data_IF_240115399387
#
_entry.id   IF_240115399387
#
_cell.length_a   1.000
_cell.length_b   1.000
_cell.length_c   1.000
_cell.angle_alpha   90.00
_cell.angle_beta   90.00
_cell.angle_gamma   90.00
#
_symmetry.space_group_name_H-M   'P 1'
#
loop_
_entity.id
_entity.type
_entity.pdbx_description
1 polymer ?
#
# COMPACT_ATOMS: atom_id res chain seq x y z
N UNK A 1 -5.70 9.06 -26.01
CA UNK A 1 -5.03 8.08 -25.48
C UNK A 1 -3.81 8.27 -24.60
N UNK A 2 -4.10 8.20 -23.13
CA UNK A 2 -3.20 8.26 -22.16
C UNK A 2 -1.88 6.68 -22.55
N UNK A 3 -1.16 7.67 -23.28
CA UNK A 3 0.55 6.63 -22.39
C UNK A 3 0.87 6.21 -21.32
N UNK A 4 0.03 5.36 -20.72
CA UNK A 4 0.89 5.34 -19.14
C UNK A 4 2.38 5.44 -18.99
N UNK A 5 2.81 5.81 -18.12
CA UNK A 5 4.47 6.15 -18.23
C UNK A 5 5.25 5.18 -18.19
N UNK A 6 6.45 5.34 -18.62
CA UNK A 6 7.21 4.10 -18.33
C UNK A 6 7.51 4.02 -17.03
N UNK A 7 7.45 2.92 -16.11
CA UNK A 7 7.46 2.50 -14.56
C UNK A 7 9.19 1.93 -14.70
N UNK A 8 9.79 2.68 -13.07
CA UNK A 8 10.94 1.57 -13.04
C UNK A 8 11.03 0.86 -11.76
N UNK A 9 11.52 -0.14 -11.47
CA UNK A 9 12.02 -0.52 -9.72
C UNK A 9 12.92 0.87 -9.37
N UNK A 10 12.18 1.03 -8.04
CA UNK A 10 12.85 1.65 -7.26
C UNK A 10 14.48 1.48 -6.92
N UNK A 11 15.46 2.05 -7.09
CA UNK A 11 16.83 2.03 -7.46
C UNK A 11 17.51 0.94 -8.11
N UNK A 12 16.66 0.80 -9.43
CA UNK A 12 16.71 0.13 -10.60
C UNK A 12 18.00 0.76 -11.62
N UNK A 13 18.99 0.02 -12.50
CA UNK A 13 19.83 0.66 -13.07
C UNK A 13 18.44 1.84 -14.12
N UNK A 14 17.72 1.47 -14.87
CA UNK A 14 16.45 1.63 -15.49
C UNK A 14 16.17 3.18 -14.46
N UNK A 15 15.95 3.18 -13.30
CA UNK A 15 15.25 4.16 -12.58
C UNK A 15 16.95 5.27 -12.31
N UNK A 16 17.62 4.66 -12.36
CA UNK A 16 19.26 5.46 -12.44
C UNK A 16 19.05 6.29 -13.70
N UNK A 17 19.03 5.92 -14.59
CA UNK A 17 19.11 6.47 -16.31
C UNK A 17 18.04 7.36 -16.22
N UNK A 18 16.97 7.11 -15.63
CA UNK A 18 15.86 8.10 -16.25
C UNK A 18 15.62 9.39 -15.22
N UNK A 19 16.54 9.06 -13.95
CA UNK A 19 16.82 10.56 -12.73
C UNK A 19 18.56 10.98 -13.81
N UNK A 20 19.10 10.56 -14.22
CA UNK A 20 20.10 10.89 -15.27
C UNK A 20 19.53 11.75 -16.39
N UNK A 21 18.71 11.19 -16.67
CA UNK A 21 18.05 11.79 -17.81
C UNK A 21 17.25 12.85 -17.80
N UNK A 22 16.66 12.65 -16.98
CA UNK A 22 15.74 14.43 -16.24
C UNK A 22 16.14 15.56 -15.70
N UNK A 23 17.55 14.60 -14.78
CA UNK A 23 18.29 16.14 -13.95
C UNK A 23 19.04 16.65 -15.19
N UNK A 24 20.00 15.80 -16.20
CA UNK A 24 20.78 16.65 -16.84
C UNK A 24 19.70 17.70 -18.32
N UNK A 25 18.82 17.11 -18.43
CA UNK A 25 17.81 18.30 -19.46
C UNK A 25 17.28 19.30 -18.66
N UNK A 26 17.11 19.27 -16.92
CA UNK A 26 16.68 20.23 -16.62
C UNK A 26 17.61 21.54 -16.08
N UNK A 27 18.87 21.13 -15.76
CA UNK A 27 19.89 21.70 -15.75
C UNK A 27 20.30 22.34 -16.58
N UNK A 28 20.65 21.73 -18.01
CA UNK A 28 20.54 22.40 -19.24
C UNK A 28 19.92 23.35 -18.95
N UNK A 29 18.12 22.88 -19.41
CA UNK A 29 17.13 24.05 -19.46
C UNK A 29 17.47 25.37 -18.81
N UNK A 30 18.03 25.18 -17.19
CA UNK A 30 18.39 26.41 -16.66
C UNK A 30 19.34 26.46 -15.84
N UNK A 31 20.64 26.88 -16.47
CA UNK A 31 21.95 26.78 -16.33
C UNK A 31 22.32 27.83 -16.32
N UNK A 32 21.73 29.09 -16.22
CA UNK A 32 22.08 30.72 -15.98
C UNK A 32 21.06 31.01 -14.59
N UNK A 33 20.85 30.38 -14.11
CA UNK A 33 19.98 30.27 -12.52
C UNK A 33 20.71 29.28 -11.74
N UNK A 34 21.44 28.36 -12.10
CA UNK A 34 22.00 27.42 -11.05
C UNK A 34 23.35 27.23 -10.38
N UNK A 35 23.66 27.22 -9.25
CA UNK A 35 24.49 27.51 -8.82
C UNK A 35 25.28 25.52 -8.38
N UNK A 36 26.27 25.79 -8.08
CA UNK A 36 26.79 23.68 -7.74
C UNK A 36 26.35 23.57 -6.84
N UNK A 37 25.92 22.33 -6.96
CA UNK A 37 24.60 21.44 -6.09
C UNK A 37 24.67 20.00 -6.04
N UNK A 38 24.94 19.40 -4.77
CA UNK A 38 24.83 17.85 -4.88
C UNK A 38 23.71 16.97 -3.85
N UNK A 39 22.94 16.09 -4.22
CA UNK A 39 21.86 14.80 -3.40
C UNK A 39 22.89 13.70 -3.60
N UNK A 40 22.78 12.98 -2.47
CA UNK A 40 23.07 11.56 -2.31
C UNK A 40 22.44 11.14 -1.27
N UNK A 41 22.01 10.07 -1.43
CA UNK A 41 20.65 8.90 -1.46
C UNK A 41 21.34 7.69 -1.11
N UNK A 42 21.20 7.00 0.28
CA UNK A 42 21.31 5.39 0.50
C UNK A 42 20.61 4.60 1.57
N UNK A 43 20.24 3.80 0.65
CA UNK A 43 18.99 2.91 1.26
C UNK A 43 19.59 1.40 1.53
N UNK A 44 19.39 0.90 2.25
CA UNK A 44 19.91 -0.70 3.15
C UNK A 44 18.98 -1.40 2.88
N UNK A 45 18.96 -2.51 2.91
CA UNK A 45 18.04 -3.91 2.35
C UNK A 45 17.43 -3.36 1.15
N UNK A 46 18.15 -3.22 0.39
CA UNK A 46 17.94 -3.46 -1.20
C UNK A 46 17.82 -4.94 -1.46
N UNK A 47 16.53 -5.24 -2.69
CA UNK A 47 16.22 -6.56 -3.27
C UNK A 47 17.18 -7.27 -3.84
N UNK A 48 17.93 -8.35 -3.37
CA UNK A 48 19.07 -8.92 -4.10
C UNK A 48 19.06 -9.01 -5.29
N UNK A 49 17.92 -9.44 -5.86
CA UNK A 49 17.78 -9.83 -7.95
C UNK A 49 18.30 -7.96 -8.50
N UNK A 50 18.97 -6.86 -7.91
CA UNK A 50 19.01 -5.55 -8.48
C UNK A 50 20.69 -5.76 -7.85
N UNK A 51 20.95 -6.51 -7.43
CA UNK A 51 22.81 -6.75 -7.33
C UNK A 51 23.41 -5.89 -7.12
N UNK A 52 23.29 -5.26 -6.41
CA UNK A 52 24.07 -4.26 -5.41
C UNK A 52 25.17 -4.58 -4.49
N UNK A 53 26.20 -3.97 -4.89
CA UNK A 53 27.32 -3.72 -3.48
C UNK A 53 26.79 -3.58 -1.61
N UNK A 54 26.98 -4.88 -1.11
CA UNK A 54 26.53 -4.82 0.29
C UNK A 54 24.87 -5.20 0.27
N UNK A 55 23.89 -5.38 -0.59
CA UNK A 55 22.51 -4.79 -0.77
C UNK A 55 21.87 -3.35 0.14
N UNK A 56 23.01 -2.65 -0.77
CA UNK A 56 22.72 -1.20 -0.70
C UNK A 56 22.61 -0.15 -1.82
N UNK A 57 21.28 0.01 -2.02
CA UNK A 57 20.91 1.09 -2.92
C UNK A 57 21.64 2.25 -2.90
N UNK A 58 22.60 3.38 -3.38
CA UNK A 58 23.25 4.49 -3.11
C UNK A 58 23.20 4.75 -4.55
N UNK A 59 23.01 6.45 -4.41
CA UNK A 59 23.10 6.91 -6.01
C UNK A 59 23.63 8.62 -5.48
N UNK A 60 24.34 9.20 -6.12
CA UNK A 60 24.99 10.05 -5.94
C UNK A 60 24.52 11.35 -7.38
N UNK A 61 24.05 12.69 -7.23
CA UNK A 61 23.46 13.58 -8.48
C UNK A 61 24.41 14.53 -7.79
N UNK A 62 25.41 15.50 -9.09
CA UNK A 62 25.92 16.47 -8.76
C UNK A 62 26.10 17.61 -10.16
N UNK A 63 25.61 18.81 -9.62
CA UNK A 63 26.01 19.67 -10.75
C UNK A 63 27.38 20.48 -10.39
N UNK A 64 28.00 20.74 -10.72
CA UNK A 64 29.44 21.08 -10.82
C UNK A 64 29.27 22.70 -10.88
N UNK A 65 28.51 23.47 -11.68
CA UNK A 65 28.32 24.58 -12.41
C UNK A 65 28.29 24.51 -13.99
N UNK A 66 28.62 23.17 -14.43
CA UNK A 66 28.35 23.50 -16.32
C UNK A 66 28.09 21.83 -16.60
N UNK A 67 28.29 21.37 -15.52
CA UNK A 67 27.42 19.50 -16.02
C UNK A 67 26.55 18.82 -14.83
N UNK A 68 25.74 18.07 -15.12
CA UNK A 68 24.78 17.27 -14.09
C UNK A 68 25.62 15.68 -14.61
N UNK A 69 25.92 15.39 -13.07
CA UNK A 69 26.20 13.82 -12.96
C UNK A 69 25.71 13.39 -12.25
N UNK A 70 25.11 11.92 -12.59
CA UNK A 70 24.58 10.95 -11.78
C UNK A 70 25.45 9.91 -11.80
N UNK A 71 25.70 9.55 -10.82
CA UNK A 71 26.16 8.09 -10.84
C UNK A 71 25.72 7.01 -9.53
N UNK A 72 26.11 5.83 -9.66
CA UNK A 72 26.13 4.76 -8.41
C UNK A 72 26.81 5.11 -7.27
N UNK A 73 26.87 5.08 -5.34
CA UNK A 73 27.85 5.71 -5.18
C UNK A 73 26.87 6.35 -4.28
N UNK A 74 27.21 6.51 -2.80
CA UNK A 74 27.05 7.39 -1.62
C UNK A 74 28.18 8.62 -1.31
N UNK A 75 27.49 10.07 -1.31
CA UNK A 75 28.84 10.64 -0.76
C UNK A 75 28.29 11.55 0.03
N UNK A 76 28.86 11.43 1.53
CA UNK A 76 28.95 11.58 2.69
C UNK A 76 29.00 13.22 2.91
N UNK A 77 29.78 13.63 1.58
CA UNK A 77 30.28 14.78 1.62
C UNK A 77 29.32 15.90 1.15
N UNK A 78 27.63 15.91 0.02
CA UNK A 78 26.76 16.40 -0.50
C UNK A 78 26.00 17.21 0.33
N UNK A 79 25.37 18.26 -0.69
CA UNK A 79 25.26 19.72 0.12
C UNK A 79 23.56 18.63 1.16
N UNK A 80 22.82 17.54 0.30
CA UNK A 80 21.76 16.94 1.04
C UNK A 80 22.25 15.56 1.22
N UNK A 81 21.95 14.60 2.16
CA UNK A 81 22.27 13.76 2.05
C UNK A 81 20.65 12.58 2.56
N UNK A 82 20.37 11.84 2.42
CA UNK A 82 18.97 10.70 2.50
C UNK A 82 19.64 9.68 2.85
N UNK A 83 19.43 9.17 4.53
CA UNK A 83 19.84 7.66 4.43
C UNK A 83 18.71 6.87 5.06
N UNK A 84 18.64 5.61 5.05
CA UNK A 84 17.48 4.87 5.47
C UNK A 84 17.03 3.61 5.34
N UNK A 85 16.35 2.78 5.53
CA UNK A 85 15.52 1.54 5.08
C UNK A 85 15.09 1.83 3.30
N UNK A 86 15.39 0.55 2.45
CA UNK A 86 15.09 0.61 1.20
C UNK A 86 13.35 0.87 0.66
N UNK A 87 12.43 0.16 2.07
CA UNK A 87 10.82 0.47 1.87
C UNK A 87 10.41 1.90 2.30
N UNK A 88 11.54 2.00 3.17
CA UNK A 88 10.92 3.46 3.57
C UNK A 88 11.67 4.49 2.89
N UNK A 89 12.56 4.55 2.18
CA UNK A 89 12.93 5.10 1.00
C UNK A 89 12.16 5.12 -0.19
N UNK A 90 11.73 3.97 -0.64
CA UNK A 90 10.58 3.64 -1.53
C UNK A 90 8.97 4.61 -1.47
N UNK A 91 8.77 4.22 -0.32
CA UNK A 91 7.66 5.27 0.44
C UNK A 91 7.99 6.95 0.38
N UNK A 92 9.14 7.05 0.47
CA UNK A 92 9.44 8.97 0.46
C UNK A 92 9.51 9.06 -1.44
N UNK A 93 10.09 8.35 -2.08
CA UNK A 93 10.67 8.45 -3.35
C UNK A 93 8.79 8.15 -3.74
N UNK A 94 8.36 7.75 -3.28
CA UNK A 94 6.26 7.88 -4.26
C UNK A 94 5.62 8.74 -3.87
N UNK A 95 5.85 9.86 -2.52
CA UNK A 95 5.60 10.93 -2.60
C UNK A 95 5.45 11.85 -3.39
N UNK A 96 4.26 12.54 -3.58
CA UNK A 96 3.78 13.66 -5.01
C UNK A 96 3.58 14.99 -4.52
N UNK A 97 4.07 15.69 -5.43
CA UNK A 97 3.97 17.26 -4.76
C UNK A 97 5.01 18.25 -4.08
N UNK A 98 5.86 17.68 -4.81
CA UNK A 98 7.11 18.16 -3.36
C UNK A 98 7.19 19.75 -3.52
N UNK A 99 6.50 20.44 -4.65
CA UNK A 99 6.52 21.80 -5.38
C UNK A 99 5.27 22.42 -3.72
N UNK A 100 4.37 21.70 -3.34
CA UNK A 100 3.73 22.16 -2.71
C UNK A 100 4.76 23.20 -1.23
N UNK A 101 4.30 23.87 -0.53
CA UNK A 101 4.24 24.42 0.79
C UNK A 101 4.15 23.46 1.78
N UNK A 102 5.19 22.96 2.14
CA UNK A 102 5.39 22.12 3.62
C UNK A 102 5.24 20.92 2.92
N UNK A 103 5.51 20.21 1.73
CA UNK A 103 5.76 19.06 0.53
C UNK A 103 6.86 17.85 2.10
N UNK A 104 7.69 18.52 2.13
CA UNK A 104 8.26 17.88 2.86
C UNK A 104 8.30 17.39 4.26
N UNK A 105 7.18 18.22 5.12
CA UNK A 105 6.77 18.00 6.14
C UNK A 105 5.73 16.75 6.06
N UNK A 106 4.81 16.62 5.36
CA UNK A 106 4.15 16.03 4.64
C UNK A 106 4.53 14.37 3.95
N UNK A 107 5.50 14.30 3.52
CA UNK A 107 6.45 13.65 2.97
C UNK A 107 7.06 12.32 4.37
N UNK A 108 7.53 13.57 5.41
CA UNK A 108 8.36 12.92 6.20
C UNK A 108 6.80 11.81 7.22
N UNK A 109 5.56 12.80 7.38
CA UNK A 109 4.65 12.30 7.85
C UNK A 109 4.40 11.20 7.75
N UNK A 110 3.93 11.25 6.09
CA UNK A 110 3.45 9.79 5.82
C UNK A 110 4.49 8.32 5.94
N UNK A 111 5.84 8.82 5.72
CA UNK A 111 6.70 7.96 5.97
C UNK A 111 6.87 7.61 7.22
N UNK A 112 6.77 8.62 8.29
CA UNK A 112 6.83 7.97 9.80
C UNK A 112 5.27 7.32 10.08
N UNK A 113 4.45 7.47 9.48
CA UNK A 113 2.86 6.66 9.94
C UNK A 113 3.07 5.20 9.72
N UNK A 114 3.98 4.91 8.71
CA UNK A 114 3.80 3.55 8.09
C UNK A 114 5.36 2.64 8.34
N UNK A 115 6.06 3.64 8.43
CA UNK A 115 7.87 3.08 8.82
C UNK A 115 8.22 3.71 10.06
N UNK A 116 7.52 4.04 11.09
CA UNK A 116 8.30 4.96 12.06
C UNK A 116 9.14 6.12 11.98
N UNK A 117 9.13 7.16 12.84
CA UNK A 117 10.04 8.12 12.70
C UNK A 117 10.88 8.27 12.46
N UNK A 118 12.14 7.09 12.79
CA UNK A 118 13.88 7.58 12.08
C UNK A 118 13.64 6.51 10.69
N UNK A 119 12.58 6.14 10.24
CA UNK A 119 12.78 4.85 9.17
C UNK A 119 13.47 5.72 7.89
N UNK A 120 13.84 7.43 7.55
CA UNK A 120 14.80 8.04 6.82
C UNK A 120 14.87 8.92 7.65
N UNK A 121 16.68 9.69 7.82
CA UNK A 121 17.50 10.36 7.78
C UNK A 121 17.81 11.36 6.90
N UNK A 122 17.70 12.44 7.20
CA UNK A 122 18.17 13.79 5.91
C UNK A 122 18.68 14.92 6.44
N UNK A 123 20.03 15.11 5.80
CA UNK A 123 20.73 16.35 6.84
C UNK A 123 21.19 17.32 5.44
N UNK A 124 21.58 18.25 5.94
CA UNK A 124 21.74 19.21 4.91
C UNK A 124 20.48 20.04 4.09
N UNK A 125 20.62 20.85 3.13
CA UNK A 125 19.68 21.22 2.32
C UNK A 125 20.43 22.12 1.05
N UNK A 126 19.93 22.09 -0.27
CA UNK A 126 19.80 22.95 -1.12
C UNK A 126 19.82 24.49 -0.60
N UNK A 127 20.74 25.09 -0.92
CA UNK A 127 20.62 26.93 -1.04
C UNK A 127 20.00 27.30 -2.28
N UNK A 128 20.32 26.98 -3.48
CA UNK A 128 19.95 27.52 -4.29
C UNK A 128 18.42 27.14 -4.82
N UNK A 129 17.50 27.66 -5.07
CA UNK A 129 16.13 28.09 -5.19
C UNK A 129 15.52 27.08 -6.44
N UNK A 130 16.54 27.11 -7.70
CA UNK A 130 16.73 26.52 -8.75
C UNK A 130 16.62 25.55 -8.69
N UNK A 131 17.56 24.99 -8.49
CA UNK A 131 18.42 23.28 -7.97
C UNK A 131 17.02 22.92 -6.78
N UNK A 132 16.80 23.17 -5.86
CA UNK A 132 15.62 23.01 -5.14
C UNK A 132 14.35 22.56 -6.01
N UNK A 133 13.62 22.95 -6.87
CA UNK A 133 13.00 23.41 -7.53
C UNK A 133 12.74 22.07 -8.90
N UNK A 134 14.11 22.58 -9.52
CA UNK A 134 14.45 20.92 -10.54
C UNK A 134 14.32 19.56 -9.70
N UNK A 135 15.19 19.14 -8.12
CA UNK A 135 14.98 18.17 -7.39
C UNK A 135 13.46 17.99 -6.93
N UNK A 136 12.84 18.96 -6.73
CA UNK A 136 10.93 18.31 -6.53
C UNK A 136 10.55 17.79 -7.74
N UNK A 137 10.77 18.69 -8.94
CA UNK A 137 10.16 18.38 -10.32
C UNK A 137 10.65 16.96 -10.22
N UNK A 138 11.75 16.93 -10.56
CA UNK A 138 12.57 14.92 -10.53
C UNK A 138 11.84 14.34 -9.34
N UNK A 139 11.84 14.20 -8.09
CA UNK A 139 11.32 13.69 -7.31
C UNK A 139 9.52 13.08 -7.65
N UNK A 140 8.82 14.14 -7.88
CA UNK A 140 7.35 14.09 -8.24
C UNK A 140 7.52 13.04 -9.91
N UNK A 141 8.42 13.43 -10.64
CA UNK A 141 8.49 12.93 -12.17
C UNK A 141 8.83 11.12 -11.76
N UNK A 142 9.37 10.89 -10.93
CA UNK A 142 9.95 9.69 -10.66
C UNK A 142 9.33 8.95 -9.61
N UNK A 143 8.45 9.70 -8.55
CA UNK A 143 7.22 9.13 -8.06
C UNK A 143 6.40 8.53 -8.31
N UNK A 144 5.38 9.05 -9.53
CA UNK A 144 4.75 8.68 -10.69
C UNK A 144 5.05 7.62 -11.14
N UNK A 145 6.24 6.72 -11.27
CA UNK A 145 6.75 6.13 -12.23
C UNK A 145 7.68 5.02 -11.29
N UNK A 146 8.03 5.10 -9.99
CA UNK A 146 7.98 4.41 -9.34
C UNK A 146 7.85 2.92 -8.50
N UNK A 147 7.99 1.85 -9.14
CA UNK A 147 6.95 0.27 -8.69
C UNK A 147 7.78 -0.37 -7.41
N UNK A 148 7.07 -0.28 -6.52
CA UNK A 148 7.68 -1.58 -5.37
C UNK A 148 8.31 -2.78 -6.14
N UNK A 149 9.21 -3.19 -5.11
CA UNK A 149 10.28 -4.80 -5.14
C UNK A 149 9.12 -5.71 -6.01
N UNK A 150 9.11 -6.05 -7.15
CA UNK A 150 8.06 -7.34 -7.84
C UNK A 150 8.49 -8.88 -6.65
N UNK A 151 9.36 -8.79 -6.09
CA UNK A 151 10.18 -9.70 -5.10
C UNK A 151 9.15 -10.13 -4.19
N UNK A 152 7.70 -10.84 -3.91
CA UNK A 152 7.39 -11.21 -2.65
C UNK A 152 8.04 -11.83 -1.84
N UNK A 153 8.71 -12.84 -1.91
CA UNK A 153 9.66 -13.51 -0.81
C UNK A 153 10.56 -12.39 0.18
N UNK A 154 11.06 -11.35 -0.92
CA UNK A 154 11.64 -10.53 0.00
C UNK A 154 11.42 -9.48 0.33
N UNK A 155 10.05 -8.79 0.10
CA UNK A 155 8.88 -7.79 0.49
C UNK A 155 8.50 -8.95 1.35
N UNK A 156 7.54 -9.93 2.00
CA UNK A 156 7.39 -10.46 2.87
C UNK A 156 8.31 -10.66 4.29
N UNK A 157 9.56 -11.31 3.86
CA UNK A 157 10.90 -11.11 5.07
C UNK A 157 11.19 -10.03 5.30
N UNK A 158 11.28 -8.83 4.55
CA UNK A 158 11.76 -7.83 4.86
C UNK A 158 10.64 -7.17 6.17
N UNK A 159 9.29 -7.41 5.78
CA UNK A 159 8.35 -6.78 6.74
C UNK A 159 7.60 -7.37 7.70
N UNK A 160 8.39 -8.62 8.32
CA UNK A 160 8.02 -9.71 8.96
C UNK A 160 7.05 -10.37 8.78
N UNK A 161 6.68 -10.97 7.36
CA UNK A 161 5.12 -10.73 7.00
C UNK A 161 5.29 -12.93 6.53
N UNK A 162 6.16 -13.44 6.65
CA UNK A 162 6.00 -14.85 6.40
C UNK A 162 4.78 -15.78 7.36
N UNK A 163 5.07 -15.09 8.81
CA UNK A 163 4.24 -15.55 9.24
C UNK A 163 2.83 -15.37 9.36
N UNK A 164 2.41 -14.01 8.91
CA UNK A 164 1.06 -13.62 7.98
C UNK A 164 0.62 -14.51 7.38
N UNK A 165 1.57 -14.72 5.80
CA UNK A 165 0.95 -15.08 5.25
C UNK A 165 0.67 -16.71 5.75
N UNK A 166 1.57 -17.42 6.54
CA UNK A 166 1.55 -19.29 7.05
C UNK A 166 -0.28 -18.54 7.73
N UNK A 167 -0.40 -18.02 8.46
CA UNK A 167 -1.68 -18.02 9.37
C UNK A 167 -2.92 -17.58 7.88
N UNK A 168 -2.65 -16.33 7.30
CA UNK A 168 -4.04 -16.82 6.48
C UNK A 168 -3.90 -17.69 5.02
N UNK A 169 -3.07 -19.06 5.22
CA UNK A 169 -3.11 -19.80 4.62
C UNK A 169 -3.90 -21.08 5.45
N UNK A 170 -3.41 -21.25 6.58
CA UNK A 170 -3.99 -22.03 8.35
C UNK A 170 -5.18 -21.52 8.48
N UNK A 171 -5.65 -20.34 9.14
CA UNK A 171 -6.52 -20.17 9.61
C UNK A 171 -7.77 -19.43 8.99
N UNK A 172 -7.30 -18.66 8.03
CA UNK A 172 -8.10 -17.65 6.83
C UNK A 172 -8.38 -16.58 7.26
N UNK A 173 -7.20 -15.80 7.88
CA UNK A 173 -6.72 -14.34 8.69
C UNK A 173 -5.77 -14.00 9.59
N UNK A 174 -5.14 -13.22 9.32
CA UNK A 174 -4.32 -12.55 10.46
C UNK A 174 -3.98 -11.23 11.01
N UNK A 175 -3.44 -11.15 12.19
CA UNK A 175 -3.44 -9.98 12.62
C UNK A 175 -2.20 -8.95 12.29
N UNK A 176 -1.84 -7.74 11.34
CA UNK A 176 -0.38 -6.92 11.90
C UNK A 176 -1.12 -6.09 12.65
N UNK A 177 -0.36 -6.13 13.96
CA UNK A 177 -0.45 -5.14 15.00
C UNK A 177 0.56 -4.42 14.13
N UNK A 178 -0.11 -2.89 15.24
CA UNK A 178 0.18 -1.10 14.66
C UNK A 178 1.15 -0.70 13.54
N UNK A 179 -0.13 -1.93 12.38
CA UNK A 179 0.54 -1.67 10.49
C UNK A 179 0.69 0.16 10.54
N UNK A 180 0.01 0.47 11.40
CA UNK A 180 0.30 2.45 11.02
C UNK A 180 0.15 2.97 12.78
N UNK A 181 0.88 3.96 13.40
CA UNK A 181 1.31 4.70 14.39
C UNK A 181 -0.10 4.93 14.73
N UNK A 182 -0.61 5.10 15.81
CA UNK A 182 -1.57 5.62 16.95
C UNK A 182 -2.12 6.81 16.36
N UNK A 183 -1.04 8.02 16.01
CA UNK A 183 -1.46 9.03 15.80
C UNK A 183 -2.03 9.29 14.41
N UNK A 184 -1.75 8.55 13.43
CA UNK A 184 -2.09 8.54 11.64
C UNK A 184 -3.47 7.81 12.16
N UNK A 185 -3.63 6.68 12.56
CA UNK A 185 -5.13 5.99 13.54
C UNK A 185 -6.17 6.99 13.79
N UNK A 186 -5.85 7.57 14.86
CA UNK A 186 -6.52 9.16 15.40
C UNK A 186 -6.86 10.30 14.48
N UNK A 187 -5.90 10.92 13.50
CA UNK A 187 -6.46 11.43 12.14
C UNK A 187 -6.98 10.62 11.26
N UNK A 188 -6.97 9.37 11.07
CA UNK A 188 -8.23 8.44 9.96
C UNK A 188 -9.02 8.69 10.55
N UNK A 189 -9.43 8.18 12.08
CA UNK A 189 -10.63 7.95 12.87
C UNK A 189 -11.54 9.73 12.57
N UNK A 190 -10.66 11.14 13.09
CA UNK A 190 -10.90 11.96 13.22
C UNK A 190 -11.58 12.58 11.45
N UNK A 191 -11.31 11.81 10.39
CA UNK A 191 -11.30 12.06 8.93
C UNK A 191 -12.86 11.37 8.51
N UNK A 192 -13.14 9.91 9.24
CA UNK A 192 -13.92 8.92 8.68
C UNK A 192 -15.07 9.91 10.03
N UNK A 193 -14.92 10.42 10.77
CA UNK A 193 -16.30 11.11 11.99
C UNK A 193 -16.63 11.95 10.79
N UNK A 194 -15.65 13.36 10.35
CA UNK A 194 -16.09 14.68 9.35
C UNK A 194 -16.78 13.55 8.25
N UNK A 195 -16.39 12.39 7.59
CA UNK A 195 -16.95 12.01 6.50
C UNK A 195 -18.88 11.79 6.89
N UNK A 196 -19.06 10.94 8.33
CA UNK A 196 -20.09 10.72 8.41
C UNK A 196 -21.19 11.94 9.18
N UNK A 197 -20.58 12.82 9.55
CA UNK A 197 -21.54 13.39 10.48
C UNK A 197 -22.67 14.33 9.46
N UNK A 198 -22.46 14.75 7.96
CA UNK A 198 -23.06 16.00 7.72
C UNK A 198 -24.51 14.65 7.28
N UNK A 199 -24.36 13.18 6.96
CA UNK A 199 -25.03 12.16 6.63
C UNK A 199 -25.97 11.43 7.76
N UNK A 200 -25.16 11.80 9.25
CA UNK A 200 -26.14 11.37 10.72
C UNK A 200 -25.94 10.26 10.13
N UNK A 201 -24.74 9.51 9.05
CA UNK A 201 -24.75 8.10 8.99
C UNK A 201 -24.20 7.29 9.91
N UNK A 202 -24.56 5.83 10.16
CA UNK A 202 -23.59 4.87 10.82
C UNK A 202 -22.45 4.01 10.10
N UNK A 203 -22.56 4.35 8.75
CA UNK A 203 -21.54 3.91 7.99
C UNK A 203 -21.56 4.65 6.04
N UNK A 204 -20.56 4.53 5.97
CA UNK A 204 -20.41 5.22 4.44
C UNK A 204 -19.49 4.57 3.37
N UNK A 205 -19.46 3.80 2.41
CA UNK A 205 -19.03 3.49 0.88
C UNK A 205 -18.09 4.85 0.33
N UNK A 206 -17.15 4.26 -0.04
CA UNK A 206 -16.16 5.22 -1.03
C UNK A 206 -15.25 6.20 0.04
N UNK A 207 -14.69 5.57 0.98
CA UNK A 207 -13.93 6.30 1.65
C UNK A 207 -12.70 6.76 1.12
N UNK A 208 -12.30 6.52 -0.06
CA UNK A 208 -11.05 6.71 -0.23
C UNK A 208 -11.14 8.25 -0.96
N UNK A 209 -12.61 8.82 -1.30
CA UNK A 209 -13.07 9.84 -1.78
C UNK A 209 -13.15 10.89 -0.63
N UNK A 210 -13.32 10.48 0.63
CA UNK A 210 -13.49 11.49 1.80
C UNK A 210 -12.06 12.08 2.39
N UNK A 211 -10.91 12.04 1.87
CA UNK A 211 -9.91 12.72 2.08
C UNK A 211 -8.49 11.68 1.94
N UNK A 212 -7.02 12.66 2.20
CA UNK A 212 -6.28 12.15 1.97
C UNK A 212 -5.57 11.26 2.68
N UNK A 213 -6.04 11.07 3.90
CA UNK A 213 -5.45 9.80 5.04
C UNK A 213 -6.56 8.09 4.18
N UNK A 214 -7.57 8.37 3.98
CA UNK A 214 -8.11 6.96 2.73
C UNK A 214 -7.43 6.69 2.11
N UNK A 215 -6.89 7.89 0.86
CA UNK A 215 -5.72 7.46 0.33
C UNK A 215 -4.39 6.84 0.67
N UNK A 216 -3.58 7.45 1.51
CA UNK A 216 -2.48 6.77 2.45
C UNK A 216 -2.90 5.45 3.09
N UNK A 217 -3.76 5.34 3.86
CA UNK A 217 -3.93 3.60 4.53
C UNK A 217 -4.53 3.32 3.64
N UNK A 218 -5.27 3.21 2.60
CA UNK A 218 -5.27 1.58 1.41
C UNK A 218 -3.68 1.22 0.64
N UNK A 219 -2.96 2.23 1.00
CA UNK A 219 -1.50 1.71 0.16
C UNK A 219 -0.59 1.17 1.12
N UNK A 220 -1.18 0.81 2.46
CA UNK A 220 -0.57 0.66 3.26
C UNK A 220 0.64 -0.97 2.76
N UNK A 221 2.30 -0.73 3.07
CA UNK A 221 3.03 -2.03 2.14
C UNK A 221 2.80 -2.97 3.13
N UNK A 222 2.61 -3.31 3.93
CA UNK A 222 2.34 -4.76 4.88
C UNK A 222 1.25 -5.52 4.31
N UNK A 223 0.13 -4.45 4.02
CA UNK A 223 -1.57 -4.71 3.70
C UNK A 223 -1.50 -5.08 2.40
N UNK A 224 -0.44 -4.41 1.51
CA UNK A 224 -0.50 -4.74 -0.03
C UNK A 224 0.45 -5.75 0.03
N UNK A 225 1.40 -6.14 0.72
CA UNK A 225 2.35 -7.71 0.38
C UNK A 225 1.06 -9.08 0.72
N UNK A 226 0.45 -8.40 1.27
CA UNK A 226 -0.67 -9.53 1.85
C UNK A 226 -1.54 -9.69 0.95
N UNK A 227 -1.89 -8.82 0.35
CA UNK A 227 -3.13 -8.76 -0.79
C UNK A 227 -2.23 -9.31 -2.01
N UNK A 228 -1.11 -9.11 -2.61
CA UNK A 228 -0.40 -10.07 -3.42
C UNK A 228 -0.07 -11.21 -2.89
N UNK A 229 -0.03 -12.31 -2.04
CA UNK A 229 0.47 -12.90 -1.38
C UNK A 229 -1.02 -13.76 -1.87
N UNK A 230 -1.51 -13.18 -1.30
CA UNK A 230 -3.37 -13.69 -1.20
C UNK A 230 -4.12 -13.81 -2.49
N UNK A 231 -4.21 -12.58 -3.27
CA UNK A 231 -4.78 -12.77 -4.15
C UNK A 231 -4.07 -12.31 -5.41
N UNK A 232 -3.27 -11.91 -5.66
CA UNK A 232 -1.95 -11.83 -6.62
C UNK A 232 -2.03 -10.27 -6.97
N UNK A 233 -0.92 -9.80 -8.02
CA UNK A 233 -0.47 -8.61 -8.29
C UNK A 233 -1.63 -7.70 -8.67
N UNK A 234 -2.91 -8.25 -9.78
CA UNK A 234 -3.75 -7.61 -10.51
C UNK A 234 -4.86 -7.15 -9.05
N UNK A 235 -4.98 -7.26 -7.99
CA UNK A 235 -5.72 -7.08 -7.10
C UNK A 235 -7.02 -5.65 -7.18
N UNK A 236 -7.58 -5.69 -7.14
CA UNK A 236 -8.78 -4.24 -7.11
C UNK A 236 -9.24 -4.02 -6.25
N UNK A 237 -9.47 -2.66 -5.69
CA UNK A 237 -9.96 -2.29 -4.77
C UNK A 237 -11.63 -2.79 -5.13
N UNK A 238 -12.24 -3.77 -4.24
CA UNK A 238 -13.90 -3.28 -4.33
C UNK A 238 -14.54 -2.75 -4.07
N UNK A 239 -14.27 -2.42 -2.48
CA UNK A 239 -15.20 -1.59 -1.84
C UNK A 239 -14.36 -0.87 -0.84
N UNK A 240 -14.50 0.12 -0.47
CA UNK A 240 -13.43 0.75 1.00
C UNK A 240 -14.67 1.90 1.87
N UNK A 241 -14.92 0.81 2.92
CA UNK A 241 -16.41 1.21 3.69
C UNK A 241 -16.10 2.22 5.02
N UNK A 242 -16.66 2.59 5.90
CA UNK A 242 -16.46 2.81 7.24
C UNK A 242 -17.63 2.62 7.92
N UNK A 243 -17.25 2.05 9.26
CA UNK A 243 -18.26 1.76 10.09
C UNK A 243 -18.41 2.33 11.69
N UNK A 244 -19.58 2.85 11.72
CA UNK A 244 -19.19 3.45 13.29
C UNK A 244 -20.59 2.62 13.98
N UNK A 245 -20.21 1.85 15.46
CA UNK A 245 -20.76 1.15 15.93
C UNK A 245 -21.09 1.18 17.37
N UNK A 246 -22.41 1.97 17.90
CA UNK A 246 -22.13 2.76 19.24
C UNK A 246 -22.49 1.40 20.50
N UNK A 247 -22.56 1.02 21.58
CA UNK A 247 -23.70 0.40 22.26
C UNK A 247 -25.41 -0.23 21.85
N UNK A 248 -25.83 -1.41 21.69
CA UNK A 248 -26.57 -1.75 21.57
C UNK A 248 -27.25 -1.65 20.19
N UNK A 249 -26.17 -1.43 19.57
CA UNK A 249 -26.51 -1.24 17.65
C UNK A 249 -26.92 -2.38 17.04
N UNK A 250 -26.87 -3.59 17.97
CA UNK A 250 -27.16 -5.03 17.64
C UNK A 250 -25.81 -5.40 16.94
N UNK A 251 -26.22 -6.81 16.70
CA UNK A 251 -24.81 -7.95 16.40
C UNK A 251 -25.06 -8.19 15.08
N UNK A 252 -24.00 -8.19 13.98
CA UNK A 252 -24.22 -9.04 12.63
C UNK A 252 -23.83 -10.57 12.90
N UNK A 253 -25.34 -11.57 12.40
CA UNK A 253 -24.87 -12.61 12.99
C UNK A 253 -23.85 -13.34 11.74
N UNK A 254 -23.66 -15.07 12.10
CA UNK A 254 -22.20 -15.50 11.71
C UNK A 254 -22.57 -15.99 10.41
N UNK A 255 -21.46 -15.41 9.19
CA UNK A 255 -22.00 -15.18 8.35
C UNK A 255 -20.52 -15.47 6.97
N UNK A 256 -20.49 -15.56 6.14
CA UNK A 256 -19.36 -15.33 5.00
C UNK A 256 -19.62 -14.06 4.15
N UNK A 257 -18.15 -13.59 3.68
CA UNK A 257 -18.92 -12.58 2.75
C UNK A 257 -19.04 -12.91 1.24
N UNK A 258 -19.10 -14.19 0.67
CA UNK A 258 -19.28 -14.72 -0.01
C UNK A 258 -20.48 -15.18 -0.61
N UNK A 259 -21.47 -14.11 -0.23
CA UNK A 259 -22.95 -14.14 -0.05
C UNK A 259 -23.47 -14.79 -1.74
N UNK A 260 -22.58 -13.97 -2.59
CA UNK A 260 -22.33 -14.22 -3.70
C UNK A 260 -22.00 -15.07 -4.81
N UNK A 261 -21.25 -16.07 -4.18
CA UNK A 261 -20.53 -17.49 -4.89
C UNK A 261 -20.84 -18.32 -4.67
N UNK A 262 -21.11 -19.17 -5.66
CA UNK A 262 -21.67 -20.53 -5.24
C UNK A 262 -21.05 -21.17 -4.94
N UNK A 263 -21.53 -22.44 -3.73
CA UNK A 263 -21.25 -23.55 -3.34
C UNK A 263 -20.84 -24.38 -4.20
N UNK A 264 -19.65 -25.21 -4.17
CA UNK A 264 -18.36 -25.69 -3.20
C UNK A 264 -17.90 -24.06 -3.29
N UNK A 265 -17.79 -23.24 -2.37
CA UNK A 265 -16.28 -21.80 -2.76
C UNK A 265 -14.54 -22.37 -2.83
N UNK A 266 -14.28 -21.70 -4.28
CA UNK A 266 -12.68 -21.88 -4.55
C UNK A 266 -11.74 -22.35 -3.46
N UNK A 267 -10.54 -23.11 -3.31
CA UNK A 267 -9.84 -23.38 -2.49
C UNK A 267 -9.00 -21.95 -2.53
N UNK A 268 -8.74 -21.13 -3.37
CA UNK A 268 -7.99 -20.03 -3.36
C UNK A 268 -8.79 -18.77 -3.06
N UNK A 269 -8.25 -17.74 -2.31
CA UNK A 269 -9.16 -16.69 -2.08
C UNK A 269 -9.57 -15.89 -3.73
N UNK A 270 -10.41 -15.74 -3.34
CA UNK A 270 -11.47 -14.60 -4.64
C UNK A 270 -11.15 -13.21 -4.27
N UNK A 271 -11.59 -13.04 -3.34
CA UNK A 271 -11.31 -11.39 -1.81
C UNK A 271 -11.15 -11.90 -0.67
N UNK A 272 -10.38 -10.40 -0.90
CA UNK A 272 -10.00 -10.21 1.19
C UNK A 272 -10.69 -9.05 1.57
N UNK A 273 -10.33 -8.75 2.90
CA UNK A 273 -10.74 -7.66 3.82
C UNK A 273 -9.77 -7.48 4.18
N UNK A 274 -9.60 -5.78 4.68
CA UNK A 274 -8.82 -5.50 5.46
C UNK A 274 -9.24 -4.62 6.26
N UNK A 275 -9.65 -4.79 8.07
CA UNK A 275 -10.33 -4.12 8.64
C UNK A 275 -9.51 -3.74 9.68
N UNK A 276 -9.67 -2.44 9.74
CA UNK A 276 -8.79 -1.30 10.57
C UNK A 276 -9.24 -0.89 11.85
N UNK A 277 -8.73 -1.40 13.08
CA UNK A 277 -8.36 -0.46 14.20
C UNK A 277 -8.34 0.81 14.41
N UNK A 278 -9.27 1.64 14.26
CA UNK A 278 -8.97 3.06 14.84
C UNK A 278 -8.78 3.61 16.37
N UNK A 279 -9.64 2.68 17.20
CA UNK A 279 -9.23 2.14 18.49
C UNK A 279 -8.69 0.85 18.94
N UNK A 280 -8.16 0.69 19.88
CA UNK A 280 -8.04 -0.54 20.97
C UNK A 280 -9.54 -1.27 20.55
N UNK A 281 -8.81 -3.01 20.04
CA UNK A 281 -10.38 -3.96 20.15
C UNK A 281 -9.99 -4.99 21.16
N UNK A 282 -11.11 -4.88 21.89
CA UNK A 282 -11.33 -5.37 23.61
C UNK A 282 -12.28 -6.55 22.82
N UNK A 283 -12.53 -7.21 23.69
CA UNK A 283 -14.32 -8.24 24.03
C UNK A 283 -15.31 -6.96 23.98
N UNK A 284 -14.92 -5.87 24.67
CA UNK A 284 -15.98 -4.99 25.55
C UNK A 284 -16.23 -3.96 24.12
N UNK A 285 -15.11 -3.72 23.08
CA UNK A 285 -15.48 -3.05 22.54
C UNK A 285 -16.52 -3.22 21.14
N UNK A 286 -16.97 -5.06 21.41
CA UNK A 286 -17.46 -5.55 20.55
C UNK A 286 -16.71 -5.78 19.23
N UNK A 287 -15.72 -6.55 19.13
CA UNK A 287 -14.80 -6.79 17.72
C UNK A 287 -15.54 -7.71 16.60
N UNK A 288 -14.75 -8.29 15.75
CA UNK A 288 -15.02 -9.25 15.03
C UNK A 288 -14.99 -10.71 15.39
N UNK A 289 -15.42 -11.59 15.61
CA UNK A 289 -15.25 -12.86 15.87
C UNK A 289 -15.29 -13.91 14.84
N UNK A 290 -14.48 -14.68 14.60
CA UNK A 290 -13.51 -15.15 13.89
C UNK A 290 -13.31 -16.56 13.95
N UNK A 291 -14.07 -17.87 12.99
CA UNK A 291 -13.80 -19.25 13.55
C UNK A 291 -12.89 -19.36 12.59
N UNK A 292 -11.43 -20.28 13.19
CA UNK A 292 -10.22 -19.99 12.57
C UNK A 292 -10.59 -21.62 11.60
N UNK A 293 -9.90 -21.39 10.41
CA UNK A 293 -9.82 -22.60 9.45
C UNK A 293 -11.16 -22.41 9.03
N UNK A 294 -12.65 -22.17 9.04
CA UNK A 294 -13.36 -22.35 8.18
C UNK A 294 -13.45 -22.00 7.09
N UNK A 295 -12.67 -21.30 6.24
CA UNK A 295 -12.72 -21.04 4.67
C UNK A 295 -12.71 -22.42 3.77
N UNK A 296 -11.72 -23.19 4.74
CA UNK A 296 -11.86 -24.64 4.38
C UNK A 296 -13.27 -25.43 4.26
N UNK A 297 -14.13 -25.17 4.64
CA UNK A 297 -15.86 -25.21 4.60
C UNK A 297 -16.31 -25.43 3.19
N UNK A 298 -15.48 -24.39 2.54
CA UNK A 298 -15.99 -23.59 0.97
C UNK A 298 -17.30 -24.14 0.56
N UNK A 299 -18.07 -23.21 2.27
CA UNK A 299 -19.26 -22.96 2.75
C UNK A 299 -20.06 -22.13 3.27
N UNK A 300 -21.27 -21.13 3.27
CA UNK A 300 -21.70 -20.65 4.06
C UNK A 300 -22.25 -21.78 5.30
N UNK A 301 -22.28 -21.09 6.47
CA UNK A 301 -22.82 -21.35 7.80
C UNK A 301 -24.17 -22.09 7.78
N UNK A 302 -24.98 -23.08 8.04
CA UNK A 302 -26.30 -23.70 7.35
C UNK A 302 -26.85 -23.15 9.19
N UNK A 303 -28.16 -22.77 8.54
CA UNK A 303 -29.16 -22.33 9.40
C UNK A 303 -28.49 -23.31 10.99
N UNK A 304 -29.18 -22.96 12.38
CA UNK A 304 -29.12 -23.37 13.13
C UNK A 304 -28.10 -24.39 13.77
N UNK A 305 -26.64 -23.92 12.88
CA UNK A 305 -25.17 -24.63 13.03
C UNK A 305 -24.48 -23.63 14.42
N UNK A 306 -24.75 -24.15 15.31
CA UNK A 306 -23.92 -23.68 16.46
C UNK A 306 -22.71 -23.75 16.78
N UNK A 307 -21.60 -23.04 15.92
CA UNK A 307 -20.22 -23.59 15.87
C UNK A 307 -19.35 -21.98 16.43
N UNK A 308 -20.46 -20.83 17.28
CA UNK A 308 -20.09 -19.91 17.65
C UNK A 308 -19.26 -19.91 18.85
N UNK A 309 -19.18 -21.12 20.24
CA UNK A 309 -17.94 -21.70 20.81
C UNK A 309 -16.71 -21.64 20.18
N UNK A 310 -16.60 -22.28 19.04
CA UNK A 310 -15.23 -22.43 18.74
C UNK A 310 -14.89 -20.34 17.70
N UNK A 311 -15.59 -20.20 17.99
CA UNK A 311 -14.72 -18.51 17.71
C UNK A 311 -13.69 -18.01 18.66
N UNK A 312 -13.23 -17.17 17.94
CA UNK A 312 -12.28 -16.28 18.57
C UNK A 312 -12.73 -14.90 18.30
N UNK A 313 -12.23 -13.93 19.08
CA UNK A 313 -12.60 -12.64 19.39
C UNK A 313 -10.81 -12.18 18.52
N UNK A 314 -11.62 -11.13 17.72
CA UNK A 314 -10.49 -10.54 17.09
C UNK A 314 -9.77 -9.18 17.93
N UNK A 315 -9.01 -9.28 18.94
CA UNK A 315 -8.32 -8.56 19.88
C UNK A 315 -7.49 -7.68 19.00
N UNK A 316 -6.98 -6.49 18.88
CA UNK A 316 -5.86 -5.51 18.78
C UNK A 316 -5.43 -4.66 18.92
N UNK A 317 -4.33 -4.03 19.43
CA UNK A 317 -4.85 -2.74 19.66
C UNK A 317 -4.78 -1.63 18.73
N UNK A 318 -4.94 -0.45 18.76
CA UNK A 318 -5.14 0.93 17.65
C UNK A 318 -3.97 0.89 16.68
N UNK A 319 -3.87 0.97 15.40
CA UNK A 319 -3.56 0.94 14.68
C UNK A 319 -3.13 -0.02 13.71
N UNK A 320 -3.90 -1.24 13.95
CA UNK A 320 -3.69 -2.39 13.71
C UNK A 320 -4.52 -2.90 12.36
N UNK A 321 -4.09 -3.86 11.67
CA UNK A 321 -5.51 -3.92 10.62
C UNK A 321 -5.73 -6.05 10.59
N UNK A 322 -6.68 -6.76 11.00
CA UNK A 322 -7.26 -7.70 10.22
C UNK A 322 -7.49 -8.02 8.75
N UNK A 323 -6.57 -8.61 8.12
CA UNK A 323 -6.80 -8.86 6.79
C UNK A 323 -7.61 -10.75 7.15
N UNK A 324 -8.55 -11.01 6.38
CA UNK A 324 -8.91 -12.13 6.39
C UNK A 324 -9.24 -12.37 4.78
N UNK A 325 -9.90 -13.65 4.56
CA UNK A 325 -10.13 -14.56 3.07
C UNK A 325 -11.84 -14.30 3.72
N UNK A 326 -12.42 -13.73 2.68
CA UNK A 326 -14.45 -13.33 2.77
C UNK A 326 -15.08 -14.61 2.89
N UNK A 327 -14.61 -16.41 2.55
CA UNK A 327 -14.99 -17.84 3.16
C UNK A 327 -14.62 -17.74 4.92
N UNK A 328 -14.40 -16.84 5.37
CA UNK A 328 -13.85 -17.13 6.57
C UNK A 328 -15.52 -16.73 7.48
N UNK A 329 -15.81 -17.89 8.43
CA UNK A 329 -17.12 -17.47 9.19
C UNK A 329 -17.10 -16.73 10.32
N UNK A 330 -17.56 -15.65 10.00
CA UNK A 330 -17.37 -14.53 11.09
C UNK A 330 -18.69 -14.07 11.35
N UNK A 331 -18.51 -12.89 12.34
CA UNK A 331 -19.56 -12.22 13.28
C UNK A 331 -19.00 -11.17 13.37
N UNK A 332 -20.03 -9.86 14.21
CA UNK A 332 -19.58 -9.06 14.93
C UNK A 332 -20.31 -9.19 16.58
N UNK A 333 -19.23 -9.04 17.44
CA UNK A 333 -19.58 -9.28 18.83
C UNK A 333 -20.23 -7.69 19.34
N UNK A 334 -21.01 -7.85 20.50
CA UNK A 334 -21.53 -6.73 20.86
C UNK A 334 -20.93 -5.62 21.58
N UNK A 335 -20.65 -4.82 21.78
CA UNK A 335 -20.59 -3.64 22.32
C UNK A 335 -20.98 -3.27 23.39
N UNK A 336 -20.49 -3.22 24.30
CA UNK A 336 -20.58 -3.01 25.85
C UNK A 336 -20.09 -2.03 26.57
N UNK A 337 -19.05 -1.28 26.38
CA UNK A 337 -18.10 -0.16 26.98
C UNK A 337 -18.74 1.18 26.15
N UNK A 338 -19.16 2.39 26.29
CA UNK A 338 -19.35 3.56 25.93
C UNK A 338 -18.42 4.34 24.45
N UNK A 339 -19.47 5.08 24.09
CA UNK A 339 -18.87 5.33 23.06
C UNK A 339 -19.13 4.66 21.60
N UNK A 340 -18.59 4.97 20.65
CA UNK A 340 -18.29 4.49 19.68
C UNK A 340 -17.23 4.16 18.82
N UNK A 341 -16.67 3.13 18.38
CA UNK A 341 -16.08 1.78 17.96
C UNK A 341 -16.17 2.54 16.32
N UNK A 342 -15.18 2.91 15.86
CA UNK A 342 -15.32 3.19 14.05
C UNK A 342 -13.90 2.72 13.57
N UNK A 343 -14.39 2.06 12.08
CA UNK A 343 -14.06 1.12 11.57
C UNK A 343 -13.60 1.24 10.17
N UNK A 344 -12.64 0.94 9.27
CA UNK A 344 -12.40 0.96 8.13
C UNK A 344 -12.78 -0.57 7.45
N UNK A 345 -12.99 -0.93 6.30
CA UNK A 345 -12.96 -2.09 6.01
C UNK A 345 -12.43 -1.56 4.27
N UNK A 346 -11.61 -2.63 4.09
CA UNK A 346 -11.46 -2.65 2.72
C UNK A 346 -11.53 -3.61 2.47
N UNK A 347 -12.28 -3.84 1.23
CA UNK A 347 -12.37 -4.87 0.28
C UNK A 347 -11.43 -5.19 -1.08
N UNK A 348 -10.93 -6.01 -1.24
CA UNK A 348 -10.11 -6.28 -2.29
C UNK A 348 -11.03 -7.43 -2.97
N UNK A 349 -10.68 -7.31 -4.15
CA UNK A 349 -10.94 -8.61 -5.19
C UNK A 349 -9.42 -8.77 -6.22
N UNK A 350 -9.18 -10.15 -6.40
CA UNK A 350 -8.58 -10.69 -7.69
C UNK A 350 -9.23 -9.77 -8.71
N UNK A 351 -8.23 -9.68 -10.13
CA UNK A 351 -8.10 -8.72 -10.84
C UNK A 351 -9.53 -9.21 -12.15
N UNK A 352 -9.84 -10.15 -11.90
CA UNK A 352 -10.76 -10.86 -12.81
C UNK A 352 -12.04 -10.70 -12.40
N UNK A 353 -12.42 -10.10 -11.09
CA UNK A 353 -13.52 -9.49 -10.35
C UNK A 353 -13.88 -8.39 -10.51
N UNK A 354 -15.09 -7.83 -10.42
CA UNK A 354 -15.75 -6.39 -10.95
C UNK A 354 -15.69 -6.30 -9.84
N UNK A 355 -15.34 -4.32 -9.41
CA UNK A 355 -14.94 -4.09 -8.33
C UNK A 355 -16.79 -3.43 -8.00
N UNK A 356 -16.84 -3.75 -6.98
CA UNK A 356 -18.47 -2.88 -6.40
C UNK A 356 -18.83 -1.32 -6.23
N UNK A 357 -17.79 -0.94 -5.91
CA UNK A 357 -18.26 0.78 -6.27
C UNK A 357 -17.99 1.46 -7.77
N UNK A 358 -18.51 1.99 -7.89
CA UNK A 358 -18.60 2.76 -8.97
C UNK A 358 -17.23 3.39 -9.52
N UNK A 359 -16.69 3.81 -10.64
CA UNK A 359 -15.37 4.36 -11.23
C UNK A 359 -15.83 5.40 -11.52
N UNK A 360 -15.40 6.31 -10.31
CA UNK A 360 -15.03 7.81 -10.74
C UNK A 360 -13.81 7.65 -10.51
N UNK A 361 -12.92 7.87 -11.57
CA UNK A 361 -11.48 8.23 -11.47
C UNK A 361 -11.48 9.74 -11.27
N UNK A 362 -10.93 9.75 -10.45
CA UNK A 362 -10.28 11.04 -10.06
C UNK A 362 -8.93 11.61 -10.13
N UNK A 363 -9.01 11.82 -11.33
CA UNK A 363 -7.64 12.03 -11.91
C UNK A 363 -6.37 12.59 -10.95
N UNK A 364 -6.79 13.75 -10.75
CA UNK A 364 -6.09 14.44 -9.28
C UNK A 364 -5.52 13.33 -7.81
N UNK A 365 -6.60 12.23 -7.98
CA UNK A 365 -6.10 11.28 -6.89
C UNK A 365 -4.93 10.72 -7.39
N UNK A 366 -4.97 10.05 -8.91
CA UNK A 366 -4.11 9.21 -9.65
C UNK A 366 -2.77 10.42 -9.42
N UNK A 367 -3.04 11.64 -9.91
CA UNK A 367 -1.64 12.53 -10.12
C UNK A 367 -0.77 12.55 -9.06
N UNK A 368 -1.40 12.42 -7.46
CA UNK A 368 -0.54 12.65 -6.25
C UNK A 368 -0.38 11.13 -5.49
N UNK A 369 -0.77 10.22 -5.97
CA UNK A 369 -0.30 8.83 -5.65
C UNK A 369 0.56 7.98 -6.06
N UNK A 370 0.87 6.94 -5.49
CA UNK A 370 1.65 5.89 -6.43
C UNK A 370 1.13 4.92 -7.52
N UNK A 371 1.72 4.68 -8.50
CA UNK A 371 0.97 3.86 -9.71
C UNK A 371 0.23 2.79 -9.16
N UNK A 372 1.01 2.22 -7.62
CA UNK A 372 -0.10 1.09 -6.93
C UNK A 372 -1.57 1.22 -7.07
N UNK A 373 -1.79 2.43 -6.80
CA UNK A 373 -3.19 3.21 -6.34
C UNK A 373 -3.99 3.05 -7.33
N UNK A 374 -3.56 3.73 -8.66
CA UNK A 374 -3.88 3.07 -10.28
C UNK A 374 -4.32 2.13 -10.70
N UNK A 375 -3.28 1.12 -9.89
CA UNK A 375 -3.72 -0.07 -10.40
C UNK A 375 -4.62 -0.90 -9.72
N UNK A 376 -4.61 -0.88 -8.71
CA UNK A 376 -5.77 -1.06 -7.11
C UNK A 376 -7.41 -0.49 -7.65
N UNK A 377 -7.14 0.67 -8.84
CA UNK A 377 -8.68 1.31 -9.03
C UNK A 377 -9.01 0.59 -10.34
N UNK A 378 -7.99 -0.13 -10.92
CA UNK A 378 -7.84 -0.75 -12.26
C UNK A 378 -7.88 0.41 -13.93
N UNK A 379 -7.67 1.53 -13.15
CA UNK A 379 -7.36 2.64 -14.12
C UNK A 379 -6.14 2.19 -14.83
N UNK A 380 -5.07 1.35 -14.32
CA UNK A 380 -3.99 0.85 -15.30
C UNK A 380 -4.06 -0.62 -14.98
N UNK A 381 -5.05 -1.11 -15.55
CA UNK A 381 -5.75 -2.91 -15.60
C UNK A 381 -4.67 -3.22 -16.74
N UNK A 382 -3.70 -4.48 -15.81
CA UNK A 382 -2.68 -5.67 -16.48
C UNK A 382 -3.47 -6.17 -17.51
N UNK A 383 -4.57 -6.59 -17.61
CA UNK A 383 -5.71 -7.18 -18.40
C UNK A 383 -6.11 -6.47 -19.54
N UNK A 384 -5.98 -5.14 -19.57
CA UNK A 384 -6.81 -4.37 -20.68
C UNK A 384 -5.40 -3.75 -21.56
N UNK A 385 -4.74 -4.25 -22.23
CA UNK A 385 -3.71 -3.39 -22.54
C UNK A 385 -4.19 -4.29 -24.22
N UNK A 386 -5.04 -4.14 -24.59
CA UNK A 386 -5.52 -4.51 -25.79
C UNK A 386 -5.56 -2.83 -27.08
N UNK A 387 -5.27 -2.33 -27.31
CA UNK A 387 -5.15 -1.22 -28.16
C UNK A 387 -5.49 -1.66 -29.64
N UNK A 388 -5.63 -0.76 -30.11
CA UNK A 388 -6.53 -0.91 -31.63
C UNK A 388 -5.87 -1.95 -32.53
N UNK A 389 -4.23 -1.30 -32.49
CA UNK A 389 -3.10 -2.57 -32.84
C UNK A 389 -3.14 -4.27 -32.26
N UNK A 390 -3.95 -4.61 -31.18
CA UNK A 390 -4.10 -5.53 -30.76
C UNK A 390 -2.98 -5.69 -29.35
N UNK A 391 -2.96 -6.73 -28.75
CA UNK A 391 -2.53 -6.73 -27.45
C UNK A 391 -0.93 -6.70 -27.17
N UNK A 392 -0.31 -5.86 -26.79
CA UNK A 392 0.78 -6.07 -26.02
C UNK A 392 1.60 -7.12 -25.30
N UNK A 393 2.30 -8.05 -26.15
CA UNK A 393 2.93 -9.28 -25.91
C UNK A 393 4.14 -8.58 -25.14
N UNK A 394 4.80 -7.75 -24.86
CA UNK A 394 5.53 -7.96 -23.82
C UNK A 394 5.51 -7.34 -22.53
N UNK A 395 4.29 -7.11 -22.09
CA UNK A 395 3.50 -6.74 -21.14
C UNK A 395 2.45 -7.92 -20.36
N UNK A 396 1.97 -8.72 -21.54
CA UNK A 396 1.31 -9.93 -20.97
C UNK A 396 1.88 -11.27 -20.74
N UNK A 397 3.11 -11.00 -21.77
CA UNK A 397 4.70 -12.08 -20.70
C UNK A 397 5.14 -11.86 -19.74
N UNK A 398 5.43 -10.38 -19.22
CA UNK A 398 6.02 -9.86 -17.93
C UNK A 398 5.07 -10.20 -17.02
N UNK A 399 3.53 -10.13 -16.93
CA UNK A 399 2.39 -10.80 -16.37
C UNK A 399 2.56 -11.97 -15.61
N UNK A 400 2.61 -13.11 -17.06
CA UNK A 400 2.36 -14.36 -16.80
C UNK A 400 3.85 -14.69 -16.17
N UNK A 401 5.03 -14.18 -16.18
CA UNK A 401 6.54 -14.31 -15.25
C UNK A 401 5.87 -13.85 -14.09
N UNK A 402 5.77 -13.22 -13.93
CA UNK A 402 4.89 -12.06 -12.39
C UNK A 402 4.15 -13.31 -11.62
N UNK A 403 3.34 -13.35 -12.03
CA UNK A 403 2.10 -14.78 -11.64
C UNK A 403 2.73 -15.50 -10.91
N UNK A 404 3.52 -16.48 -12.00
CA UNK A 404 4.46 -17.75 -11.87
C UNK A 404 5.56 -17.61 -10.96
N UNK A 405 5.74 -16.45 -10.69
CA UNK A 405 6.87 -16.38 -9.54
C UNK A 405 6.38 -15.82 -8.56
N UNK A 406 5.48 -15.00 -8.38
CA UNK A 406 4.76 -15.22 -6.99
C UNK A 406 3.98 -16.02 -6.49
N UNK A 407 3.34 -17.41 -7.04
CA UNK A 407 3.17 -18.31 -6.68
C UNK A 407 3.86 -19.18 -6.35
N UNK A 408 5.37 -19.40 -7.21
CA UNK A 408 6.42 -20.39 -6.97
C UNK A 408 7.10 -20.24 -5.82
N UNK A 409 7.53 -18.09 -5.24
CA UNK A 409 7.71 -18.23 -4.27
C UNK A 409 6.81 -18.63 -2.52
N UNK A 410 5.48 -17.66 -2.41
CA UNK A 410 4.72 -18.45 -1.93
C UNK A 410 4.62 -19.13 -1.49
N UNK A 411 5.13 -21.22 -2.86
CA UNK A 411 4.57 -21.77 -1.95
C UNK A 411 6.38 -22.25 -1.29
N UNK A 412 7.13 -21.80 -1.65
CA UNK A 412 8.78 -21.38 -1.02
C UNK A 412 8.46 -20.86 0.30
N UNK A 413 7.76 -20.12 0.60
CA UNK A 413 7.69 -19.54 2.06
C UNK A 413 6.98 -20.10 2.46
N UNK A 414 6.01 -20.78 2.47
CA UNK A 414 5.37 -21.96 3.36
C UNK A 414 5.78 -23.37 3.43
N UNK A 415 7.09 -23.48 2.77
CA UNK A 415 7.23 -24.88 2.78
C UNK A 415 8.17 -24.68 4.48
N UNK A 416 9.13 -23.68 4.59
CA UNK A 416 9.60 -23.11 5.47
C UNK A 416 9.23 -22.92 6.35
#
# INVERSE_FOLDING_TARGET
MHTLPDRFEFLSDAWIDEARRVLAKACEQRKAELAPFSLSERFADAPPHLKLPDDVGAWTARYDGEAMTVARGFDPSADVTVEGDYQAGLAGGQFIGMLAPGAMKAMRREVAAMHGRDAVKMKGRIENAAAGEILALLHDHLGRRTVENPDLAHRAARQGLTRHIREMEEQGYTVIERAISPEFADEVRAATLRALLPHQSFSMNWMLYHGREFEQLIQNPMLMTLIDASLGRGAVIASFSSIKKGPGTGVIPMHTDYAHVPEPFPEFSLTGVGVWALEDWTVASGPTWMIPGSHRERRNPRPGENTRGQGVPIEMPKGSVVYFHKAVWHWQGDRTEPGDRVTLHAHFNRGILRSLEPKKTDVQMLHRNSPRLGEMLGEDDWFDKMSAQGRDSGRFAYMNKLHAFTEAKKRELLAN
#
